data_IF_650235922762
#
_entry.id   IF_650235922762
#
_cell.length_a   1.000
_cell.length_b   1.000
_cell.length_c   1.000
_cell.angle_alpha   90.00
_cell.angle_beta   90.00
_cell.angle_gamma   90.00
#
_symmetry.space_group_name_H-M   'P 1'
#
loop_
_entity.id
_entity.type
_entity.pdbx_description
1 polymer ?
#
# COMPACT_ATOMS: atom_id res chain seq x y z
N UNK A 1 14.11 18.79 -8.03
CA UNK A 1 13.76 18.86 -7.48
C UNK A 1 12.93 18.68 -7.09
N UNK A 2 12.20 18.23 -7.01
CA UNK A 2 11.58 17.73 -6.45
C UNK A 2 11.76 18.23 -6.03
N UNK A 3 11.09 17.54 -5.34
CA UNK A 3 10.82 18.18 -5.28
C UNK A 3 10.69 18.15 -4.45
N UNK A 4 10.27 17.58 -4.25
CA UNK A 4 10.38 17.53 -3.91
C UNK A 4 10.70 17.66 -2.93
N UNK A 5 10.20 17.98 -3.25
CA UNK A 5 10.69 17.71 -2.26
C UNK A 5 11.21 17.99 -1.96
N UNK A 6 11.64 18.34 -1.70
CA UNK A 6 11.99 18.97 -1.34
C UNK A 6 12.52 18.58 -0.79
N UNK A 7 12.49 18.84 -0.40
CA UNK A 7 13.50 19.09 0.31
C UNK A 7 13.73 19.67 0.40
N UNK A 8 14.12 20.01 0.94
CA UNK A 8 15.42 20.51 1.39
C UNK A 8 15.63 20.69 1.61
N UNK A 9 16.25 21.10 2.43
CA UNK A 9 16.98 20.77 3.03
C UNK A 9 16.53 21.53 4.06
N UNK A 10 16.65 21.96 4.18
CA UNK A 10 17.04 22.73 4.85
C UNK A 10 17.90 22.56 5.92
N UNK A 11 18.06 23.15 6.32
CA UNK A 11 18.43 22.69 8.21
C UNK A 11 17.33 21.92 8.74
N UNK A 12 17.01 21.01 7.75
CA UNK A 12 16.28 20.00 8.77
C UNK A 12 17.59 18.59 8.76
N UNK A 13 17.25 18.45 10.15
CA UNK A 13 18.45 17.24 10.20
C UNK A 13 17.84 15.83 9.68
N UNK A 14 16.91 15.87 8.94
CA UNK A 14 16.28 14.46 8.08
C UNK A 14 17.64 14.00 7.44
N UNK A 15 17.34 12.71 7.89
CA UNK A 15 18.47 11.28 6.95
C UNK A 15 17.88 10.78 5.60
N UNK A 16 16.73 11.57 5.79
CA UNK A 16 15.91 11.09 4.61
C UNK A 16 16.52 11.33 3.43
N UNK A 17 16.78 10.44 2.10
CA UNK A 17 17.41 11.02 0.99
C UNK A 17 16.37 11.74 0.10
N UNK A 18 16.64 12.90 -1.19
CA UNK A 18 15.80 13.02 -1.91
C UNK A 18 15.21 12.08 -2.57
N UNK A 19 13.95 12.31 -3.05
CA UNK A 19 12.99 11.97 -3.76
C UNK A 19 13.88 10.97 -4.46
N UNK A 20 14.50 11.46 -5.31
CA UNK A 20 15.39 11.23 -6.77
C UNK A 20 16.29 10.33 -6.48
N UNK A 21 17.22 10.32 -5.15
CA UNK A 21 18.47 9.60 -5.06
C UNK A 21 17.37 8.36 -4.26
N UNK A 22 16.32 8.64 -3.61
CA UNK A 22 15.54 7.11 -3.23
C UNK A 22 15.35 6.34 -4.37
N UNK A 23 14.56 6.93 -5.29
CA UNK A 23 14.18 5.77 -6.63
C UNK A 23 15.47 5.06 -6.85
N UNK A 24 16.82 5.87 -7.07
CA UNK A 24 17.86 5.33 -7.49
C UNK A 24 18.32 4.39 -7.03
N UNK A 25 18.62 3.84 -5.33
CA UNK A 25 18.54 3.45 -4.53
C UNK A 25 17.52 1.86 -4.59
N UNK A 26 16.53 2.51 -4.99
CA UNK A 26 15.27 1.27 -4.65
C UNK A 26 15.22 0.50 -6.13
N UNK A 27 15.25 -0.85 -5.77
CA UNK A 27 15.33 -1.81 -6.79
C UNK A 27 13.39 -1.90 -7.15
N UNK A 28 13.12 -3.12 -8.48
CA UNK A 28 12.38 -3.44 -8.60
C UNK A 28 11.78 -4.83 -7.12
N UNK A 29 10.45 -4.68 -6.85
CA UNK A 29 10.50 -5.76 -5.52
C UNK A 29 9.93 -4.85 -4.34
N UNK A 30 10.95 -3.90 -4.19
CA UNK A 30 10.63 -2.74 -2.99
C UNK A 30 8.92 -2.28 -2.70
N UNK A 31 9.18 -1.97 -1.58
CA UNK A 31 7.46 -1.46 -1.50
C UNK A 31 7.81 0.20 -1.15
N UNK A 32 7.17 0.81 -2.24
CA UNK A 32 7.42 2.03 -2.44
C UNK A 32 6.95 2.72 -1.33
N UNK A 33 6.15 2.60 -0.76
CA UNK A 33 5.15 3.29 0.50
C UNK A 33 6.51 2.99 1.53
N UNK A 34 7.11 1.92 2.03
CA UNK A 34 8.14 2.03 2.95
C UNK A 34 9.05 2.64 2.32
N UNK A 35 10.01 2.40 0.94
CA UNK A 35 10.29 3.33 0.80
C UNK A 35 10.91 4.98 0.98
N UNK A 36 9.89 5.44 0.12
CA UNK A 36 9.48 7.19 0.46
C UNK A 36 8.66 7.21 2.27
N UNK A 37 8.76 6.43 3.04
CA UNK A 37 8.18 7.08 4.50
C UNK A 37 6.57 7.27 4.18
N UNK A 38 5.74 6.65 3.60
CA UNK A 38 4.59 7.06 3.42
C UNK A 38 3.64 5.78 4.16
N UNK A 39 2.83 6.44 4.92
CA UNK A 39 1.90 5.35 5.75
C UNK A 39 1.47 4.32 5.57
N UNK A 40 1.05 3.39 5.72
CA UNK A 40 0.37 2.15 5.44
C UNK A 40 -0.71 2.67 4.95
N UNK A 41 -1.60 1.58 3.99
CA UNK A 41 -2.79 2.09 3.72
C UNK A 41 -3.56 0.76 4.15
N UNK A 42 -5.27 1.26 5.17
CA UNK A 42 -5.85 0.29 5.81
C UNK A 42 -7.02 0.79 5.38
N UNK A 43 -7.62 -0.43 5.54
CA UNK A 43 -8.86 -0.71 5.33
C UNK A 43 -9.91 -0.97 7.04
N UNK A 44 -11.35 -0.44 7.00
CA UNK A 44 -12.01 -0.84 7.85
C UNK A 44 -12.48 -2.31 7.69
N UNK A 45 -13.21 -2.91 8.85
CA UNK A 45 -13.67 -4.14 8.38
C UNK A 45 -14.37 -4.48 7.40
N UNK A 46 -14.58 -5.65 7.32
CA UNK A 46 -15.34 -5.95 6.02
C UNK A 46 -15.46 -4.56 4.62
N UNK A 47 -14.50 -4.00 4.86
CA UNK A 47 -14.80 -2.38 3.43
C UNK A 47 -13.99 -2.62 2.56
N UNK A 48 -14.05 -2.40 1.50
CA UNK A 48 -13.10 -2.19 0.82
C UNK A 48 -13.21 -0.49 0.06
N UNK A 49 -13.67 0.18 0.39
CA UNK A 49 -13.52 1.70 -0.05
C UNK A 49 -12.56 2.25 0.91
N UNK A 50 -11.99 3.64 -0.08
CA UNK A 50 -10.97 4.47 0.54
C UNK A 50 -10.86 5.08 1.32
N UNK A 51 -10.71 4.93 2.86
CA UNK A 51 -10.76 5.76 4.07
C UNK A 51 -9.85 6.99 3.59
N UNK A 52 -10.76 8.15 4.51
CA UNK A 52 -10.11 9.35 3.76
C UNK A 52 -8.61 9.61 4.50
N UNK A 53 -7.81 9.00 5.60
CA UNK A 53 -6.43 9.31 5.80
C UNK A 53 -6.33 8.15 4.58
N UNK A 54 -6.37 6.91 4.76
CA UNK A 54 -5.71 6.37 3.42
C UNK A 54 -5.46 7.32 1.96
N UNK A 55 -6.84 8.14 1.31
CA UNK A 55 -6.44 8.94 0.59
C UNK A 55 -5.37 9.75 0.57
N UNK A 56 -5.07 10.61 1.71
CA UNK A 56 -4.01 11.55 1.71
C UNK A 56 -2.64 10.79 1.46
N UNK A 57 -2.64 9.52 1.83
CA UNK A 57 -1.55 8.58 1.72
C UNK A 57 -1.17 8.45 0.22
N UNK A 58 -2.18 7.44 -0.33
CA UNK A 58 -2.22 7.43 -2.05
C UNK A 58 -1.82 9.02 -2.49
N UNK A 59 -1.92 10.42 -2.15
CA UNK A 59 -1.78 11.40 -2.96
C UNK A 59 -0.61 10.97 -2.83
N UNK A 60 0.60 10.78 -1.91
CA UNK A 60 2.10 10.61 -1.94
C UNK A 60 2.57 9.41 -3.27
N UNK A 61 1.42 8.50 -3.02
CA UNK A 61 2.07 7.80 -3.76
C UNK A 61 1.99 8.10 -5.66
N UNK A 62 0.66 8.93 -5.69
CA UNK A 62 0.31 9.36 -6.74
C UNK A 62 1.41 10.24 -7.18
N UNK A 63 1.93 11.10 -6.62
CA UNK A 63 2.92 12.15 -6.46
C UNK A 63 4.10 11.31 -7.10
N UNK A 64 4.21 10.30 -6.05
CA UNK A 64 5.92 9.54 -7.24
C UNK A 64 6.13 8.99 -7.83
N UNK A 65 4.59 8.28 -8.26
CA UNK A 65 4.87 7.37 -9.46
C UNK A 65 4.55 8.94 -10.79
N UNK A 66 3.96 10.06 -10.43
CA UNK A 66 3.48 11.37 -11.53
C UNK A 66 5.23 11.60 -12.17
N UNK A 67 6.07 11.42 -10.60
CA UNK A 67 7.57 11.94 -10.83
C UNK A 67 8.80 11.18 -11.50
N UNK A 68 7.98 10.02 -11.62
CA UNK A 68 8.60 8.88 -12.29
C UNK A 68 7.94 8.10 -13.64
N UNK A 69 7.69 8.51 -14.73
CA UNK A 69 6.64 7.97 -15.54
C UNK A 69 7.25 6.78 -16.29
N UNK A 70 8.22 6.18 -15.97
CA UNK A 70 8.29 4.62 -16.18
C UNK A 70 8.55 3.78 -15.31
N UNK A 71 7.99 4.23 -13.73
CA UNK A 71 7.69 3.13 -12.89
C UNK A 71 6.13 2.65 -12.63
N UNK A 72 5.77 1.27 -12.54
CA UNK A 72 4.77 0.17 -12.44
C UNK A 72 5.09 -0.15 -11.33
N UNK A 73 3.45 -0.55 -10.91
CA UNK A 73 3.42 -1.02 -9.28
C UNK A 73 2.34 -1.67 -9.64
N UNK A 74 2.59 -2.76 -8.70
CA UNK A 74 1.64 -3.73 -8.46
C UNK A 74 0.97 -3.74 -6.81
N UNK A 75 -0.28 -3.48 -6.73
CA UNK A 75 -0.57 -3.26 -5.58
C UNK A 75 -1.22 -4.92 -4.92
N UNK A 76 -0.49 -4.79 -4.01
CA UNK A 76 -0.95 -6.02 -3.21
C UNK A 76 -1.91 -5.71 -1.63
N UNK A 77 -3.33 -6.00 -1.77
CA UNK A 77 -4.46 -6.17 -0.57
C UNK A 77 -4.24 -7.48 0.16
N UNK A 78 -4.66 -6.73 1.24
CA UNK A 78 -4.94 -7.96 2.08
C UNK A 78 -5.56 -8.09 3.22
N UNK A 79 -6.31 -9.09 3.89
CA UNK A 79 -7.57 -8.55 4.55
C UNK A 79 -6.66 -9.92 6.25
N UNK A 80 -7.59 -9.24 7.66
CA UNK A 80 -7.48 -10.23 8.95
C UNK A 80 -7.96 -11.05 8.38
N UNK A 81 -7.73 -12.56 9.41
CA UNK A 81 -8.05 -13.68 9.66
C UNK A 81 -9.52 -13.82 9.41
N UNK A 82 -10.55 -12.80 10.19
CA UNK A 82 -11.80 -13.31 10.70
C UNK A 82 -12.67 -13.28 9.02
N UNK A 83 -13.63 -14.14 9.28
CA UNK A 83 -14.28 -14.84 8.05
C UNK A 83 -13.75 -15.92 7.03
N UNK A 84 -14.69 -15.99 6.13
CA UNK A 84 -13.77 -17.65 5.33
C UNK A 84 -12.71 -17.21 4.88
N UNK A 85 -11.95 -17.87 4.64
CA UNK A 85 -10.95 -18.00 3.23
C UNK A 85 -11.45 -17.33 2.25
N UNK A 86 -12.71 -17.40 1.52
CA UNK A 86 -13.10 -17.63 0.17
C UNK A 86 -13.63 -15.52 0.59
N UNK A 87 -14.22 -15.59 1.32
CA UNK A 87 -14.33 -14.09 2.07
C UNK A 87 -13.77 -13.16 1.87
N UNK A 88 -12.99 -13.62 2.14
CA UNK A 88 -11.34 -12.58 2.26
C UNK A 88 -10.94 -12.73 1.07
N UNK A 89 -10.24 -13.75 0.11
CA UNK A 89 -10.09 -13.83 -0.96
C UNK A 89 -11.02 -12.63 -2.20
N UNK A 90 -12.09 -13.12 -1.99
CA UNK A 90 -12.90 -11.66 -2.57
C UNK A 90 -12.73 -10.09 -2.25
N UNK A 91 -12.86 -9.94 -0.74
CA UNK A 91 -12.79 -8.89 -0.25
C UNK A 91 -11.41 -8.56 -0.39
N UNK A 92 -9.97 -9.10 -0.34
CA UNK A 92 -8.99 -8.32 -0.67
C UNK A 92 -8.55 -7.90 -1.99
N UNK A 93 -9.47 -8.43 -2.91
CA UNK A 93 -9.64 -8.49 -4.70
C UNK A 93 -9.91 -6.98 -4.50
N UNK A 94 -11.11 -7.00 -4.19
CA UNK A 94 -12.13 -5.16 -4.54
C UNK A 94 -11.09 -4.48 -3.57
N UNK A 95 -10.33 -5.19 -2.71
CA UNK A 95 -9.42 -3.42 -2.13
C UNK A 95 -8.39 -3.29 -2.95
N UNK A 96 -7.86 -4.32 -3.23
CA UNK A 96 -6.88 -3.73 -4.34
C UNK A 96 -7.20 -3.16 -5.69
N UNK A 97 -8.64 -3.59 -6.50
CA UNK A 97 -9.73 -2.60 -7.47
C UNK A 97 -9.38 -1.16 -7.06
N UNK A 98 -10.27 -1.00 -5.81
CA UNK A 98 -10.51 0.23 -4.93
C UNK A 98 -9.37 1.06 -5.19
N UNK A 99 -7.62 0.40 -4.67
CA UNK A 99 -7.20 1.05 -4.80
C UNK A 99 -6.11 1.51 -5.94
N UNK A 100 -6.39 0.88 -7.23
CA UNK A 100 -6.16 0.54 -7.93
C UNK A 100 -7.16 2.10 -8.79
N UNK A 101 -8.68 1.90 -8.24
CA UNK A 101 -9.35 2.84 -9.53
C UNK A 101 -9.09 4.55 -8.86
N UNK A 102 -9.07 4.68 -7.47
CA UNK A 102 -8.63 5.64 -6.94
C UNK A 102 -6.96 6.31 -7.90
N UNK A 103 -5.81 5.30 -7.58
CA UNK A 103 -5.03 5.85 -8.54
C UNK A 103 -5.39 6.53 -9.62
N UNK A 104 -6.09 5.56 -10.70
CA UNK A 104 -6.13 6.25 -11.93
C UNK A 104 -7.09 7.63 -11.83
N UNK A 105 -7.86 7.41 -11.10
CA UNK A 105 -8.77 8.75 -10.72
C UNK A 105 -8.12 9.64 -10.78
N UNK A 106 -6.97 9.59 -9.81
CA UNK A 106 -5.83 11.19 -9.53
C UNK A 106 -4.76 11.00 -10.62
N UNK A 107 -4.92 10.35 -11.64
CA UNK A 107 -3.87 10.60 -12.49
C UNK A 107 -2.78 10.10 -13.13
N UNK A 108 -2.71 8.61 -12.26
CA UNK A 108 -1.83 7.02 -12.97
C UNK A 108 -2.93 6.27 -14.00
N UNK A 109 -1.99 6.52 -14.94
CA UNK A 109 -2.36 5.60 -16.20
C UNK A 109 -2.31 3.63 -15.81
N UNK A 110 -3.83 3.46 -16.13
CA UNK A 110 -4.02 2.11 -15.71
C UNK A 110 -2.61 0.66 -16.29
N UNK A 111 -2.61 1.17 -17.06
CA UNK A 111 -1.27 0.49 -18.13
C UNK A 111 0.18 0.15 -16.82
N UNK A 112 0.18 1.04 -15.97
CA UNK A 112 1.37 1.30 -15.15
C UNK A 112 0.34 0.63 -13.61
N UNK A 113 -0.10 -0.15 -13.70
CA UNK A 113 -0.84 -0.57 -12.04
C UNK A 113 -1.35 -2.24 -12.32
N UNK A 114 -1.10 -3.13 -11.47
CA UNK A 114 -1.28 -4.53 -11.64
C UNK A 114 -2.18 -4.29 -10.11
N UNK A 115 -2.41 -5.46 -9.78
CA UNK A 115 -2.68 -5.79 -8.42
C UNK A 115 -3.78 -6.81 -8.28
N UNK A 116 -3.77 -7.20 -7.06
CA UNK A 116 -4.92 -8.78 -6.75
C UNK A 116 -4.79 -8.43 -5.20
N UNK A 117 -5.78 -9.10 -4.49
CA UNK A 117 -5.84 -9.65 -3.27
C UNK A 117 -5.24 -11.26 -3.21
N UNK A 118 -4.57 -11.05 -2.02
CA UNK A 118 -3.90 -12.04 -1.24
C UNK A 118 -4.32 -12.38 -0.06
N UNK A 119 -5.80 -12.30 0.28
CA UNK A 119 -7.10 -12.80 1.09
C UNK A 119 -6.03 -12.62 2.48
N UNK A 120 -6.33 -13.72 3.44
CA UNK A 120 -5.38 -13.55 4.94
C UNK A 120 -4.25 -14.55 4.85
N UNK A 121 -3.57 -14.42 3.52
CA UNK A 121 -2.45 -15.97 3.16
C UNK A 121 -0.78 -14.49 3.54
N UNK A 122 -1.17 -13.80 3.98
CA UNK A 122 0.06 -13.03 4.30
C UNK A 122 0.08 -11.89 5.47
N UNK A 123 -0.23 -12.44 6.64
CA UNK A 123 -0.43 -11.95 7.31
C UNK A 123 0.89 -11.17 7.85
N UNK A 124 1.13 -10.19 8.83
CA UNK A 124 1.99 -9.41 9.26
C UNK A 124 2.16 -9.44 10.81
N UNK A 125 1.54 -10.08 11.57
CA UNK A 125 1.89 -10.73 12.61
C UNK A 125 0.86 -12.28 12.81
N UNK A 126 1.09 -12.52 14.05
CA UNK A 126 0.70 -14.14 14.36
C UNK A 126 -0.99 -13.99 14.60
N UNK A 127 -1.50 -13.73 13.98
CA UNK A 127 -3.34 -13.01 14.21
C UNK A 127 -3.85 -14.22 13.87
N UNK A 128 -3.49 -15.05 13.13
CA UNK A 128 -4.23 -15.76 12.07
C UNK A 128 -5.58 -16.75 13.07
N UNK A 129 -6.89 -17.25 12.54
CA UNK A 129 -7.53 -17.61 12.78
C UNK A 129 -7.76 -19.26 12.59
N UNK A 130 -6.95 -19.86 12.28
CA UNK A 130 -7.08 -21.11 11.65
C UNK A 130 -5.93 -22.29 12.84
N UNK A 131 -7.05 -23.48 13.61
CA UNK A 131 -8.11 -23.98 12.42
C UNK A 131 -9.40 -23.59 13.10
N UNK A 132 -9.54 -23.03 14.07
CA UNK A 132 -10.59 -22.62 15.09
C UNK A 132 -11.44 -21.68 14.17
N UNK A 133 -10.87 -20.86 13.46
CA UNK A 133 -11.25 -19.71 12.61
C UNK A 133 -11.65 -18.55 13.84
N UNK A 134 -10.89 -18.69 14.94
CA UNK A 134 -10.70 -17.53 16.07
C UNK A 134 -9.49 -16.87 16.16
N UNK A 135 -9.55 -15.71 16.73
CA UNK A 135 -8.15 -15.37 17.07
C UNK A 135 -8.50 -14.50 18.65
N UNK A 136 -7.30 -14.32 19.42
CA UNK A 136 -7.07 -13.44 20.63
C UNK A 136 -6.39 -12.37 20.19
N UNK A 137 -6.29 -11.90 19.22
CA UNK A 137 -5.83 -10.62 19.07
C UNK A 137 -6.63 -9.59 19.30
N UNK A 138 -6.02 -8.32 19.37
CA UNK A 138 -7.12 -7.25 19.37
C UNK A 138 -7.55 -6.73 18.16
N UNK A 139 -8.59 -5.74 18.34
CA UNK A 139 -8.82 -4.86 16.69
C UNK A 139 -7.43 -4.39 16.23
N UNK A 140 -6.60 -3.25 16.95
CA UNK A 140 -5.51 -3.13 16.47
C UNK A 140 -4.76 -3.81 15.59
N UNK A 141 -4.48 -5.14 16.71
CA UNK A 141 -3.57 -6.29 15.60
C UNK A 141 -4.44 -6.75 14.33
N UNK A 142 -5.18 -6.91 14.32
CA UNK A 142 -6.23 -7.28 13.07
C UNK A 142 -6.13 -6.17 12.18
N UNK A 143 -6.82 -4.80 12.38
CA UNK A 143 -6.22 -3.66 11.69
C UNK A 143 -5.04 -4.12 10.71
N UNK A 144 -4.28 -4.69 11.57
CA UNK A 144 -2.44 -4.19 10.92
C UNK A 144 -2.28 -5.50 9.42
N UNK A 145 -3.38 -5.93 9.74
CA UNK A 145 -3.43 -6.69 8.32
C UNK A 145 -4.40 -6.71 7.13
N UNK A 146 -5.18 -5.37 7.51
CA UNK A 146 -6.07 -5.13 6.89
C UNK A 146 -5.66 -3.84 6.10
N UNK A 147 -4.54 -3.76 5.16
CA UNK A 147 -3.83 -3.38 4.47
C UNK A 147 -3.37 -3.55 2.52
N UNK A 148 -3.04 -2.59 1.90
CA UNK A 148 -2.54 -2.72 0.95
C UNK A 148 -1.03 -2.27 0.69
N UNK A 149 0.13 -2.86 0.23
CA UNK A 149 1.16 -2.80 -0.62
C UNK A 149 1.54 -2.10 -1.37
N UNK A 150 2.14 -1.44 -1.86
CA UNK A 150 2.62 -0.68 -3.43
C UNK A 150 4.35 -1.35 -3.84
N UNK A 151 4.28 -2.73 -4.68
CA UNK A 151 5.16 -2.96 -4.92
C UNK A 151 6.39 -2.55 -6.29
N UNK A 152 7.25 -1.99 -6.26
CA UNK A 152 7.59 -1.72 -7.48
C UNK A 152 8.21 -2.68 -8.84
N UNK A 153 7.46 -2.90 -9.57
CA UNK A 153 7.28 -4.10 -10.39
C UNK A 153 8.49 -4.03 -11.75
N UNK A 154 8.77 -2.16 -12.28
CA UNK A 154 9.63 -1.43 -13.20
C UNK A 154 9.42 -0.03 -12.97
N UNK A 155 10.74 -0.04 -13.30
CA UNK A 155 11.13 1.61 -13.03
C UNK A 155 11.29 2.44 -14.43
#
# INVERSE_FOLDING_TARGET
>A
EMAVVTGSKSGTTSTQLPITKRIKQVGVGSDLAKTFNIKIIYFDLDKSNIRADAALELEKIAQVMKQNPTMKVDVRSHTDCRQTVTYNQSLSNRRAKATMAWLVKNGISANRLTGKGYGESQLVNDCGCEPTNESKCSEEEHQANRRSEFIITAM
#
